data_IF_846149433461
#
_entry.id   IF_846149433461
#
_cell.length_a   1.000
_cell.length_b   1.000
_cell.length_c   1.000
_cell.angle_alpha   90.00
_cell.angle_beta   90.00
_cell.angle_gamma   90.00
#
_symmetry.space_group_name_H-M   'P 1'
#
loop_
_entity.id
_entity.type
_entity.pdbx_description
1 polymer ?
#
# COMPACT_ATOMS: atom_id res chain seq x y z
N UNK A 1 -5.24 8.69 20.13
CA UNK A 1 -3.44 7.22 19.71
C UNK A 1 -3.88 8.08 17.98
N UNK A 2 -2.69 7.97 17.43
CA UNK A 2 -2.47 8.28 15.89
C UNK A 2 -1.79 6.85 15.48
N UNK A 3 -2.35 6.57 14.18
CA UNK A 3 -1.67 5.32 13.24
C UNK A 3 -0.39 5.56 13.61
N UNK A 4 0.72 6.55 13.43
CA UNK A 4 1.61 6.81 13.51
C UNK A 4 2.55 6.48 14.71
N UNK A 5 1.66 6.45 15.84
CA UNK A 5 2.20 6.12 17.22
C UNK A 5 2.36 4.62 16.75
N UNK A 6 1.26 4.10 16.91
CA UNK A 6 0.95 2.61 16.37
C UNK A 6 1.91 1.64 15.67
N UNK A 7 2.56 2.38 14.66
CA UNK A 7 3.67 2.02 13.73
C UNK A 7 4.70 1.63 14.07
N UNK A 8 5.15 2.96 15.33
CA UNK A 8 6.63 3.44 16.13
C UNK A 8 6.71 2.12 17.02
N UNK A 9 5.68 1.53 17.66
CA UNK A 9 5.81 0.78 18.77
C UNK A 9 5.73 -0.73 18.49
N UNK A 10 6.70 -1.26 19.59
CA UNK A 10 7.27 -2.85 19.21
C UNK A 10 6.21 -3.93 19.24
N UNK A 11 6.23 -4.95 18.45
CA UNK A 11 5.36 -6.17 18.65
C UNK A 11 5.02 -6.38 20.00
N UNK A 12 5.45 -6.22 20.89
CA UNK A 12 5.32 -6.31 22.29
C UNK A 12 3.74 -5.43 22.43
N UNK A 13 4.72 -4.21 22.70
CA UNK A 13 3.40 -3.12 22.84
C UNK A 13 2.18 -3.38 22.00
N UNK A 14 2.11 -3.79 21.05
CA UNK A 14 0.97 -4.07 20.51
C UNK A 14 0.49 -5.67 20.67
N UNK A 15 0.75 -6.07 20.95
CA UNK A 15 0.41 -7.42 21.61
C UNK A 15 -0.16 -7.00 23.46
N UNK A 16 0.32 -6.25 24.04
CA UNK A 16 0.22 -5.80 25.11
C UNK A 16 -0.98 -5.41 24.93
N UNK A 17 -0.90 -4.08 24.42
CA UNK A 17 -2.25 -3.20 23.56
C UNK A 17 -3.50 -4.17 23.21
N UNK A 18 -3.22 -5.29 22.61
CA UNK A 18 -4.12 -6.12 22.06
C UNK A 18 -4.74 -7.05 22.95
N UNK A 19 -4.12 -7.69 24.26
CA UNK A 19 -4.81 -8.14 25.08
C UNK A 19 -5.31 -7.34 26.37
N UNK A 20 -5.17 -6.08 26.23
CA UNK A 20 -6.31 -5.41 26.98
C UNK A 20 -7.95 -5.46 26.60
N UNK A 21 -8.06 -5.66 25.20
CA UNK A 21 -9.52 -5.62 24.83
C UNK A 21 -9.84 -7.09 24.81
N UNK A 22 -11.28 -7.58 25.32
CA UNK A 22 -11.46 -8.94 25.54
C UNK A 22 -11.67 -9.90 24.12
N UNK A 23 -12.11 -8.87 22.79
CA UNK A 23 -12.64 -8.75 21.28
C UNK A 23 -11.67 -9.33 20.76
N UNK A 24 -10.25 -9.14 20.94
CA UNK A 24 -9.01 -9.70 20.49
C UNK A 24 -8.12 -10.80 20.93
N UNK A 25 -8.64 -11.98 20.47
CA UNK A 25 -8.12 -13.18 20.34
C UNK A 25 -6.85 -13.56 19.69
N UNK A 26 -5.76 -14.02 20.11
CA UNK A 26 -5.20 -14.32 19.28
C UNK A 26 -3.89 -13.89 19.31
N UNK A 27 -3.69 -12.65 19.77
CA UNK A 27 -2.99 -11.91 19.74
C UNK A 27 -1.47 -11.86 19.33
N UNK A 28 -0.59 -12.83 20.15
CA UNK A 28 0.37 -13.83 20.35
C UNK A 28 0.95 -14.25 19.22
N UNK A 29 0.50 -14.79 18.42
CA UNK A 29 0.54 -15.62 17.18
C UNK A 29 0.60 -14.71 15.74
N UNK A 30 -0.31 -13.29 16.08
CA UNK A 30 -0.30 -12.49 14.86
C UNK A 30 0.88 -11.39 14.81
N UNK A 31 1.54 -11.30 13.14
CA UNK A 31 2.35 -10.49 12.30
C UNK A 31 2.22 -9.07 13.03
N UNK A 32 2.93 -8.09 12.88
CA UNK A 32 2.93 -7.00 13.57
C UNK A 32 1.79 -6.33 12.72
N UNK A 33 1.83 -6.45 11.29
CA UNK A 33 0.87 -5.84 10.51
C UNK A 33 -0.84 -6.40 11.05
N UNK A 34 -0.95 -7.08 11.35
CA UNK A 34 -2.01 -7.68 11.37
C UNK A 34 -2.51 -7.19 12.83
N UNK A 35 -1.72 -7.65 13.43
CA UNK A 35 -1.81 -6.87 14.88
C UNK A 35 -2.14 -4.93 15.17
N UNK A 36 -1.27 -4.41 13.69
CA UNK A 36 -2.13 -3.05 13.66
C UNK A 36 -3.39 -2.62 12.72
N UNK A 37 -3.61 -3.51 11.92
CA UNK A 37 -4.82 -3.85 11.47
C UNK A 37 -5.93 -3.66 12.75
N UNK A 38 -6.11 -4.45 13.35
CA UNK A 38 -6.80 -5.35 14.08
C UNK A 38 -6.80 -3.91 15.03
N UNK A 39 -5.98 -3.09 15.94
CA UNK A 39 -6.18 -2.30 17.03
C UNK A 39 -6.11 -1.01 16.21
N UNK A 40 -6.10 -0.71 14.55
CA UNK A 40 -6.76 0.62 13.96
C UNK A 40 -8.43 0.42 13.83
N UNK A 41 -8.80 -0.96 13.22
CA UNK A 41 -10.15 -1.54 13.40
C UNK A 41 -10.73 -0.85 14.79
N UNK A 42 -9.94 -1.32 15.88
CA UNK A 42 -10.97 -0.88 17.32
C UNK A 42 -10.87 0.03 17.71
N UNK A 43 -9.61 0.75 17.37
CA UNK A 43 -9.62 2.44 17.72
C UNK A 43 -10.44 3.55 17.18
N UNK A 44 -11.22 2.86 15.82
CA UNK A 44 -11.57 3.80 15.06
C UNK A 44 -10.74 4.83 13.64
N UNK A 45 -9.32 4.25 13.87
CA UNK A 45 -8.46 5.02 13.54
C UNK A 45 -8.09 4.35 12.20
N UNK A 46 -8.92 5.58 11.03
CA UNK A 46 -9.08 5.33 9.69
C UNK A 46 -7.53 4.33 8.90
N UNK A 47 -6.66 3.60 8.80
CA UNK A 47 -5.85 3.41 8.15
C UNK A 47 -6.15 3.40 6.88
N UNK A 48 -5.46 4.82 5.67
CA UNK A 48 -5.33 4.58 5.02
C UNK A 48 -4.42 3.57 4.19
N UNK A 49 -5.05 2.57 3.57
CA UNK A 49 -4.48 1.17 3.82
C UNK A 49 -3.05 1.14 2.81
N UNK A 50 -2.70 0.28 3.28
CA UNK A 50 -1.00 -0.63 2.71
C UNK A 50 -1.55 -0.54 0.90
N UNK A 51 0.04 0.38 0.42
CA UNK A 51 0.06 0.24 -0.91
C UNK A 51 -0.03 -1.14 -1.49
N UNK A 52 -1.50 -1.32 -2.34
CA UNK A 52 -2.18 -3.08 -2.52
C UNK A 52 -0.58 -3.50 -3.39
N UNK A 53 -0.91 -4.74 -2.78
CA UNK A 53 0.47 -5.74 -3.71
C UNK A 53 -0.10 -6.78 -4.76
N UNK A 54 0.44 -7.22 -5.29
CA UNK A 54 0.40 -7.54 -6.32
C UNK A 54 0.67 -6.92 -7.62
N UNK A 55 0.25 -5.91 -7.97
CA UNK A 55 -0.15 -5.02 -8.98
C UNK A 55 1.37 -4.29 -10.11
N UNK A 56 2.30 -5.49 -9.63
CA UNK A 56 3.71 -5.47 -10.47
C UNK A 56 4.48 -3.83 -10.42
N UNK A 57 4.09 -2.93 -9.54
CA UNK A 57 4.95 -1.84 -9.00
C UNK A 57 6.25 -1.56 -9.16
N UNK A 58 7.05 -2.99 -8.59
CA UNK A 58 8.13 -2.86 -8.34
C UNK A 58 8.80 -2.84 -10.47
N UNK A 59 8.39 -3.34 -10.89
CA UNK A 59 8.57 -3.70 -12.75
C UNK A 59 8.28 -2.15 -13.43
N UNK A 60 7.46 -1.66 -13.00
CA UNK A 60 6.85 0.14 -13.66
C UNK A 60 8.01 0.91 -12.55
N UNK A 61 8.73 0.98 -10.94
CA UNK A 61 9.24 1.43 -10.78
C UNK A 61 11.05 1.34 -11.15
N UNK A 62 11.03 -0.02 -11.59
CA UNK A 62 12.45 -0.61 -12.57
C UNK A 62 12.40 0.78 -13.70
N UNK A 63 11.34 0.42 -14.91
CA UNK A 63 10.99 0.97 -16.21
C UNK A 63 11.52 2.60 -16.02
N UNK A 64 11.24 3.19 -14.88
CA UNK A 64 11.48 4.49 -14.90
C UNK A 64 12.84 5.08 -13.89
N UNK A 65 13.11 4.35 -13.77
CA UNK A 65 14.73 4.24 -13.02
C UNK A 65 15.22 4.23 -14.14
N UNK A 66 15.31 2.96 -15.67
CA UNK A 66 15.76 3.17 -16.79
C UNK A 66 15.44 4.28 -17.28
N UNK A 67 14.28 4.96 -17.69
CA UNK A 67 13.91 6.40 -18.43
C UNK A 67 14.73 7.30 -18.06
N UNK A 68 15.14 7.62 -16.42
CA UNK A 68 15.39 8.28 -16.25
C UNK A 68 17.15 8.90 -16.29
N UNK A 69 18.13 7.61 -16.55
CA UNK A 69 18.98 7.38 -16.66
C UNK A 69 19.20 7.94 -18.65
N UNK A 70 18.23 7.13 -19.32
CA UNK A 70 17.96 7.96 -20.82
C UNK A 70 17.80 9.71 -20.80
N UNK A 71 17.09 9.85 -19.67
CA UNK A 71 16.95 11.37 -19.61
C UNK A 71 17.95 12.19 -19.72
N UNK A 72 18.97 11.95 -18.35
CA UNK A 72 20.27 11.98 -17.78
C UNK A 72 21.41 12.22 -18.90
N UNK A 73 21.39 11.34 -20.16
CA UNK A 73 21.82 10.88 -21.59
C UNK A 73 21.49 12.07 -22.32
N UNK A 74 20.37 12.27 -22.29
CA UNK A 74 19.54 13.40 -23.27
C UNK A 74 19.99 14.93 -23.02
N UNK A 75 19.88 15.05 -21.57
CA UNK A 75 20.60 16.20 -20.98
C UNK A 75 21.86 16.46 -21.53
N UNK A 76 23.07 15.69 -21.43
CA UNK A 76 24.23 15.68 -21.54
C UNK A 76 24.54 16.22 -23.01
N UNK A 77 23.89 15.26 -23.86
CA UNK A 77 23.50 15.59 -25.34
C UNK A 77 23.07 16.22 -26.22
N UNK A 78 22.45 17.30 -24.89
CA UNK A 78 21.09 18.62 -25.43
C UNK A 78 20.47 18.34 -26.31
N UNK A 79 19.70 17.07 -26.65
CA UNK A 79 19.05 16.63 -27.28
C UNK A 79 17.48 17.02 -26.63
N UNK A 80 17.28 17.69 -27.24
CA UNK A 80 15.56 18.77 -27.00
C UNK A 80 14.44 17.68 -27.16
N UNK A 81 14.73 17.02 -28.82
CA UNK A 81 13.48 15.88 -28.96
C UNK A 81 13.54 14.66 -28.10
N UNK A 82 14.73 14.00 -28.36
CA UNK A 82 14.84 12.89 -27.11
C UNK A 82 14.31 13.13 -25.69
N UNK A 83 14.71 14.26 -25.24
CA UNK A 83 14.49 14.90 -24.14
C UNK A 83 13.18 14.79 -23.41
N UNK A 84 12.15 15.51 -24.47
CA UNK A 84 10.95 15.54 -24.57
C UNK A 84 10.24 13.87 -24.50
N UNK A 85 10.56 13.54 -25.60
CA UNK A 85 9.94 12.00 -25.76
C UNK A 85 10.24 11.39 -23.89
N UNK A 86 11.20 11.50 -23.73
CA UNK A 86 11.56 10.77 -22.15
C UNK A 86 11.09 10.71 -21.18
N UNK A 87 10.87 12.45 -21.18
CA UNK A 87 10.04 13.04 -20.10
C UNK A 87 8.15 12.62 -20.48
N UNK A 88 8.28 12.45 -21.12
CA UNK A 88 6.63 12.05 -21.58
C UNK A 88 6.29 10.81 -21.53
N UNK A 89 7.66 9.88 -21.36
CA UNK A 89 7.32 8.12 -21.16
C UNK A 89 7.63 8.52 -19.42
N UNK A 90 7.97 9.10 -18.64
CA UNK A 90 7.96 8.93 -17.69
C UNK A 90 6.47 9.16 -17.26
N UNK A 91 6.22 10.45 -17.40
CA UNK A 91 4.59 10.29 -17.41
C UNK A 91 3.79 9.86 -17.33
N UNK A 92 3.99 9.90 -18.58
CA UNK A 92 2.46 8.08 -18.92
C UNK A 92 3.03 7.14 -17.93
N UNK A 93 4.33 6.75 -17.83
CA UNK A 93 4.38 5.41 -16.76
C UNK A 93 3.96 5.70 -15.44
N UNK A 94 4.16 7.09 -14.59
CA UNK A 94 3.81 7.36 -13.25
C UNK A 94 2.51 7.34 -13.51
N UNK A 95 1.63 7.76 -14.37
CA UNK A 95 0.22 8.04 -14.16
C UNK A 95 0.05 6.96 -14.21
N UNK A 96 0.02 5.77 -15.12
CA UNK A 96 -0.26 4.34 -15.30
C UNK A 96 0.19 3.73 -14.14
N UNK A 97 1.02 3.89 -12.98
CA UNK A 97 1.51 3.36 -11.41
C UNK A 97 0.03 3.72 -10.79
N UNK A 98 -0.22 5.29 -10.91
CA UNK A 98 -0.96 5.90 -10.23
C UNK A 98 -2.53 5.50 -10.35
N UNK A 99 -2.77 5.11 -11.45
CA UNK A 99 -4.22 4.61 -12.39
C UNK A 99 -4.33 2.82 -11.80
N UNK A 100 -2.96 2.15 -11.48
CA UNK A 100 -3.07 0.40 -11.28
C UNK A 100 -2.98 0.80 -9.78
N UNK A 101 -2.55 1.78 -8.80
CA UNK A 101 -3.03 1.81 -7.28
C UNK A 101 -4.17 1.93 -6.92
N UNK A 102 -4.77 2.55 -7.52
CA UNK A 102 -6.12 3.28 -7.26
C UNK A 102 -7.27 2.76 -7.64
N UNK A 103 -7.33 1.92 -9.18
CA UNK A 103 -8.03 0.48 -9.26
C UNK A 103 -7.80 -0.84 -8.58
N UNK A 104 -6.51 -0.91 -8.06
CA UNK A 104 -6.59 -2.04 -6.91
C UNK A 104 -6.85 -1.38 -5.66
N UNK A 105 -6.84 -0.25 -5.03
CA UNK A 105 -7.60 0.18 -4.16
C UNK A 105 -9.18 0.28 -3.61
N UNK A 106 -9.69 0.45 -5.44
CA UNK A 106 -11.32 0.69 -5.00
C UNK A 106 -11.85 -0.63 -6.22
N UNK A 107 -10.52 -1.98 -6.02
CA UNK A 107 -10.99 -3.50 -6.24
C UNK A 107 -11.40 -4.19 -4.17
N UNK A 108 -10.11 -3.12 -4.15
CA UNK A 108 -10.43 -4.03 -2.46
C UNK A 108 -11.40 -3.59 -1.31
N UNK A 109 -11.62 -2.09 -2.38
CA UNK A 109 -13.06 -1.31 -1.46
C UNK A 109 -13.88 -1.72 -2.02
N UNK A 110 -13.76 -2.72 -2.97
CA UNK A 110 -15.22 -3.42 -3.69
C UNK A 110 -15.96 -4.84 -3.11
N UNK A 111 -14.54 -5.21 -2.30
CA UNK A 111 -14.89 -6.90 -2.21
C UNK A 111 -16.20 -7.03 -0.91
N UNK A 112 -16.92 -7.71 -1.46
CA UNK A 112 -18.55 -7.67 -0.72
C UNK A 112 -18.04 -8.75 0.15
N UNK A 113 -18.94 -8.31 1.25
CA UNK A 113 -19.31 -9.44 2.48
C UNK A 113 -20.19 -10.41 1.71
N UNK A 114 -19.80 -11.23 1.57
CA UNK A 114 -20.60 -12.44 1.58
C UNK A 114 -19.66 -13.61 2.06
N UNK A 115 -20.88 -14.79 2.90
CA UNK A 115 -20.76 -15.66 3.48
C UNK A 115 -20.10 -15.58 4.62
N UNK A 116 -20.53 -16.09 5.76
CA UNK A 116 -21.65 -16.84 6.54
C UNK A 116 -22.79 -16.46 7.04
N UNK A 117 -24.07 -15.97 7.04
CA UNK A 117 -25.30 -16.78 7.64
C UNK A 117 -25.98 -17.51 7.39
N UNK A 118 -25.56 -18.97 7.92
CA UNK A 118 -26.84 -19.80 7.76
C UNK A 118 -27.34 -20.31 8.63
N UNK A 119 -28.80 -20.24 9.35
CA UNK A 119 -29.74 -20.12 10.20
C UNK A 119 -30.52 -21.42 9.61
N UNK A 120 -29.63 -22.80 9.20
CA UNK A 120 -30.37 -24.30 9.12
C UNK A 120 -29.90 -24.96 10.03
N UNK A 121 -30.28 -25.75 11.15
CA UNK A 121 -31.92 -26.33 11.44
C UNK A 121 -31.53 -25.98 12.83
#
# INVERSE_FOLDING_TARGET
MDLHELEHKTVNDLREMAGKYEDIEGATGLKKEQLLELLCEKLGIDRQTHVPEGIGRRKIKADIRDLRRKRDDALEKHDSVALAAVRGAIKSKKRHLRRQISAALRKASAKPQAVKEAPAS
#
